data_IF_059831887571
#
_entry.id   IF_059831887571
#
_cell.length_a   1.000
_cell.length_b   1.000
_cell.length_c   1.000
_cell.angle_alpha   90.00
_cell.angle_beta   90.00
_cell.angle_gamma   90.00
#
_symmetry.space_group_name_H-M   'P 1'
#
loop_
_entity.id
_entity.type
_entity.pdbx_description
1 polymer ?
#
# COMPACT_ATOMS: atom_id res chain seq x y z
N UNK A 1 11.83 24.21 5.86
CA UNK A 1 12.29 22.79 6.92
C UNK A 1 11.13 22.24 7.25
N UNK A 2 10.37 21.81 6.28
CA UNK A 2 9.04 20.55 6.97
C UNK A 2 9.13 20.14 7.76
N UNK A 3 8.78 20.32 8.99
CA UNK A 3 8.60 18.99 10.42
C UNK A 3 7.79 17.74 9.62
N UNK A 4 8.61 16.52 10.64
CA UNK A 4 7.76 15.46 9.86
C UNK A 4 6.82 15.59 10.10
N UNK A 5 5.53 14.97 8.77
CA UNK A 5 4.68 15.00 8.70
C UNK A 5 4.13 13.50 9.64
N UNK A 6 3.78 13.35 10.77
CA UNK A 6 3.44 12.27 11.34
C UNK A 6 2.04 12.21 11.60
N UNK A 7 1.34 11.28 11.25
CA UNK A 7 -0.16 11.15 11.68
C UNK A 7 -0.34 9.82 12.77
N UNK A 8 -0.67 10.53 14.01
CA UNK A 8 -0.83 9.14 14.89
C UNK A 8 -2.24 8.63 14.30
N UNK A 9 -2.41 7.14 14.89
CA UNK A 9 -3.20 6.16 14.40
C UNK A 9 -4.34 6.25 15.47
N UNK A 10 -5.43 6.65 15.29
CA UNK A 10 -6.52 7.01 16.18
C UNK A 10 -7.20 5.55 16.32
N UNK A 11 -6.60 5.14 17.76
CA UNK A 11 -7.62 3.98 18.30
C UNK A 11 -8.89 4.12 18.85
N UNK A 12 -9.72 3.57 18.77
CA UNK A 12 -11.13 3.81 19.32
C UNK A 12 -10.73 4.13 21.12
N UNK A 13 -11.18 4.74 22.18
CA UNK A 13 -11.07 4.89 23.23
C UNK A 13 -10.62 3.56 24.47
N UNK A 14 -11.43 2.47 23.87
CA UNK A 14 -11.28 1.19 24.52
C UNK A 14 -10.27 0.27 24.27
N UNK A 15 -9.61 0.64 22.96
CA UNK A 15 -7.97 -0.28 22.54
C UNK A 15 -6.82 0.40 23.37
N UNK A 16 -6.79 -0.62 24.47
CA UNK A 16 -5.14 -0.31 24.70
C UNK A 16 -3.96 -0.87 23.91
N UNK A 17 -2.87 0.28 24.09
CA UNK A 17 -2.40 0.63 22.96
C UNK A 17 -1.42 -0.84 23.52
N UNK A 18 -1.12 -1.73 22.14
CA UNK A 18 -0.30 -2.58 22.47
C UNK A 18 1.10 -2.11 22.05
N UNK A 19 2.20 -3.07 22.36
CA UNK A 19 3.75 -2.91 22.46
C UNK A 19 3.61 -3.55 20.56
N UNK A 20 4.90 -3.06 20.29
CA UNK A 20 4.79 -3.84 18.58
C UNK A 20 5.66 -5.00 19.12
N UNK A 21 4.87 -6.39 17.85
CA UNK A 21 5.13 -7.23 17.75
C UNK A 21 7.08 -7.67 17.62
N UNK A 22 7.15 -9.31 18.53
CA UNK A 22 9.00 -9.00 17.98
C UNK A 22 9.18 -8.96 16.63
N UNK A 23 10.79 -9.40 16.43
CA UNK A 23 10.91 -9.50 15.16
C UNK A 23 10.65 -11.08 14.85
N UNK A 24 9.32 -11.47 13.47
CA UNK A 24 9.75 -12.74 13.25
C UNK A 24 11.01 -13.45 12.58
N UNK A 25 11.16 -14.23 12.58
CA UNK A 25 12.66 -15.00 12.08
C UNK A 25 12.96 -14.32 10.38
N UNK A 26 14.23 -13.85 10.03
CA UNK A 26 14.27 -13.56 8.71
C UNK A 26 13.69 -14.74 7.70
N UNK A 27 13.46 -13.98 6.37
CA UNK A 27 13.50 -14.66 5.25
C UNK A 27 15.19 -14.72 4.37
N UNK A 28 15.18 -16.03 4.10
CA UNK A 28 16.11 -16.20 3.51
C UNK A 28 16.31 -15.54 1.99
N UNK A 29 15.33 -15.52 1.45
CA UNK A 29 15.04 -14.71 0.32
C UNK A 29 14.47 -13.49 0.35
N UNK A 30 15.04 -12.19 -0.07
CA UNK A 30 14.23 -10.86 0.33
C UNK A 30 12.80 -10.86 -0.53
N UNK A 31 11.87 -10.02 0.06
CA UNK A 31 10.92 -8.88 -0.19
C UNK A 31 10.64 -8.08 -0.23
N UNK A 32 9.69 -7.42 -0.91
CA UNK A 32 9.27 -5.94 -0.68
C UNK A 32 7.96 -5.57 -0.58
N UNK A 33 7.54 -4.42 0.56
CA UNK A 33 6.04 -4.31 1.07
C UNK A 33 5.82 -3.50 -0.11
N UNK A 34 4.78 -3.71 -0.80
CA UNK A 34 3.65 -3.16 -2.16
C UNK A 34 3.21 -2.18 -1.42
N UNK A 35 2.93 -2.39 0.13
CA UNK A 35 1.89 -1.17 0.32
C UNK A 35 1.95 -0.67 2.04
N UNK A 36 2.63 0.51 2.04
CA UNK A 36 2.41 0.43 3.69
C UNK A 36 2.44 2.30 4.04
N UNK A 37 1.92 2.55 4.83
CA UNK A 37 1.71 3.80 5.47
C UNK A 37 2.90 4.51 6.71
N UNK A 38 3.61 4.58 6.14
CA UNK A 38 5.13 4.98 7.09
C UNK A 38 4.48 6.91 8.25
N UNK A 39 3.69 7.13 7.10
CA UNK A 39 3.64 8.79 7.79
C UNK A 39 2.37 8.22 9.31
N UNK A 40 1.87 7.26 9.41
CA UNK A 40 1.31 6.36 10.33
C UNK A 40 1.97 5.91 11.59
N UNK A 41 2.27 7.05 12.72
CA UNK A 41 2.60 6.56 13.47
C UNK A 41 1.78 5.93 14.50
N UNK A 42 1.65 4.58 15.15
CA UNK A 42 0.93 3.27 15.41
C UNK A 42 1.96 3.09 16.62
N UNK A 43 0.97 3.09 18.34
CA UNK A 43 2.02 2.56 18.97
C UNK A 43 2.06 3.46 20.20
N UNK A 44 3.19 3.36 21.35
CA UNK A 44 3.26 4.51 22.10
C UNK A 44 1.76 3.79 23.29
N UNK A 45 2.05 3.55 24.70
CA UNK A 45 1.46 3.67 25.50
C UNK A 45 1.01 4.30 26.67
N UNK A 46 -0.09 4.92 27.67
CA UNK A 46 0.76 5.62 28.70
C UNK A 46 1.67 5.17 29.99
N UNK A 47 2.63 3.89 29.45
CA UNK A 47 3.34 3.63 30.01
C UNK A 47 5.14 3.68 29.51
N UNK A 48 4.92 4.98 28.24
CA UNK A 48 6.01 5.58 27.70
C UNK A 48 6.53 4.46 27.07
N UNK A 49 5.80 3.24 26.13
CA UNK A 49 6.30 2.64 24.81
C UNK A 49 6.54 3.68 23.51
N UNK A 50 7.37 4.22 23.46
CA UNK A 50 7.70 4.82 22.18
C UNK A 50 7.06 3.69 20.97
N UNK A 51 6.61 4.94 19.91
CA UNK A 51 6.45 4.71 18.48
C UNK A 51 7.45 4.28 18.14
N UNK A 52 6.98 3.49 16.62
CA UNK A 52 8.49 3.29 16.08
C UNK A 52 8.32 4.09 14.53
N UNK A 53 9.70 5.24 14.86
CA UNK A 53 10.10 6.24 13.27
C UNK A 53 9.74 5.36 12.24
N UNK A 54 9.56 5.82 11.11
CA UNK A 54 9.83 5.54 9.94
C UNK A 54 11.04 5.07 9.95
N UNK A 55 12.40 5.22 10.01
CA UNK A 55 13.20 4.76 10.11
C UNK A 55 13.76 3.49 10.63
N UNK A 56 13.11 3.16 11.82
CA UNK A 56 13.04 2.31 12.81
C UNK A 56 12.22 1.57 12.29
N UNK A 57 11.08 1.56 11.37
CA UNK A 57 10.27 0.94 10.53
C UNK A 57 11.01 0.02 9.47
N UNK A 58 11.72 0.65 8.75
CA UNK A 58 12.57 0.37 7.64
C UNK A 58 13.48 -0.05 8.48
N UNK A 59 14.64 -0.13 9.46
CA UNK A 59 15.43 -0.95 10.19
C UNK A 59 15.50 -2.44 10.67
N UNK A 60 14.45 -2.26 11.24
CA UNK A 60 13.56 -3.67 11.51
C UNK A 60 12.96 -4.37 10.49
N UNK A 61 12.24 -3.94 9.37
CA UNK A 61 12.13 -4.66 7.90
C UNK A 61 13.14 -5.21 7.29
N UNK A 62 14.56 -4.13 6.99
CA UNK A 62 15.97 -4.82 6.65
C UNK A 62 16.13 -5.83 7.04
N UNK A 63 15.83 -6.19 8.56
CA UNK A 63 16.56 -6.98 9.48
C UNK A 63 15.58 -8.19 9.14
N UNK A 64 14.76 -8.22 8.79
CA UNK A 64 14.01 -9.65 8.44
C UNK A 64 13.77 -9.46 7.20
N UNK A 65 14.77 -9.24 6.22
CA UNK A 65 14.28 -9.18 4.93
C UNK A 65 13.57 -8.57 3.57
N UNK A 66 12.98 -7.21 4.59
CA UNK A 66 12.29 -6.73 3.66
C UNK A 66 12.98 -5.84 3.29
N UNK A 67 13.29 -5.46 2.20
CA UNK A 67 14.35 -4.72 1.59
C UNK A 67 14.01 -3.04 1.15
N UNK A 68 12.58 -3.35 0.56
CA UNK A 68 12.05 -2.12 0.34
C UNK A 68 10.63 -2.20 0.20
N UNK A 69 9.95 -0.98 0.16
CA UNK A 69 8.37 -0.45 0.81
C UNK A 69 7.94 0.63 -0.63
N UNK A 70 6.75 0.24 -0.86
CA UNK A 70 5.93 1.22 -1.43
C UNK A 70 5.06 2.01 -0.34
N UNK A 71 5.63 3.50 0.28
CA UNK A 71 4.93 4.71 0.74
C UNK A 71 3.89 5.12 0.01
N UNK A 72 3.10 5.14 0.68
CA UNK A 72 1.74 5.44 -0.14
C UNK A 72 0.69 6.42 0.40
N UNK A 73 0.72 7.47 -0.62
CA UNK A 73 0.02 8.52 -0.17
C UNK A 73 -1.54 8.78 -0.51
N UNK A 74 -2.70 8.94 0.67
CA UNK A 74 -4.03 9.03 0.20
C UNK A 74 -4.71 10.32 0.22
N UNK A 75 -3.94 11.73 0.37
CA UNK A 75 -4.17 13.23 0.04
C UNK A 75 -3.19 13.89 -0.71
N UNK A 76 -2.89 14.88 -0.61
CA UNK A 76 -2.08 15.61 -1.50
C UNK A 76 -0.91 16.07 -0.77
N UNK A 77 -1.07 16.14 0.33
CA UNK A 77 -0.22 16.47 1.55
C UNK A 77 0.71 15.14 1.64
N UNK A 78 0.17 13.89 2.55
CA UNK A 78 0.56 12.71 2.62
C UNK A 78 1.53 11.84 1.17
N UNK A 79 1.16 12.34 0.16
CA UNK A 79 1.35 12.16 -1.15
C UNK A 79 2.71 13.39 -1.57
N UNK A 80 3.32 14.30 -0.96
CA UNK A 80 3.78 15.22 -1.38
C UNK A 80 4.93 14.53 -0.02
N UNK A 81 4.63 13.93 1.26
CA UNK A 81 5.76 13.56 1.52
C UNK A 81 5.87 11.91 1.66
N UNK A 82 5.23 11.27 0.66
CA UNK A 82 5.94 10.15 0.25
C UNK A 82 6.60 10.20 -1.19
N UNK A 83 6.47 11.36 -1.72
CA UNK A 83 7.09 11.52 -3.17
C UNK A 83 8.67 12.40 -1.93
N UNK A 84 8.68 12.89 -1.61
CA UNK A 84 9.89 13.31 -0.41
C UNK A 84 10.81 12.46 -0.12
N UNK A 85 10.28 11.89 0.63
CA UNK A 85 10.58 10.45 1.32
C UNK A 85 11.52 9.55 0.17
N UNK A 86 10.61 9.31 -0.42
CA UNK A 86 11.26 8.10 -1.18
C UNK A 86 12.74 8.70 -1.99
N UNK A 87 12.41 10.53 -2.61
CA UNK A 87 13.59 10.75 -3.00
C UNK A 87 14.98 11.01 -2.48
N UNK A 88 14.88 10.31 -0.71
CA UNK A 88 15.92 10.41 0.05
C UNK A 88 16.28 9.12 0.54
N UNK A 89 15.53 8.08 1.10
CA UNK A 89 15.68 6.88 0.98
C UNK A 89 15.73 6.07 0.65
N UNK A 90 16.55 5.23 0.05
CA UNK A 90 17.02 4.19 -0.99
C UNK A 90 16.05 2.99 -0.59
N UNK A 91 15.19 2.92 0.13
CA UNK A 91 14.64 1.42 0.38
C UNK A 91 13.04 2.01 0.23
N UNK A 92 12.49 2.97 0.11
CA UNK A 92 11.24 3.31 -0.32
C UNK A 92 11.03 3.77 -1.55
N UNK A 93 9.89 3.79 -2.51
CA UNK A 93 9.31 3.97 -3.52
C UNK A 93 8.20 4.76 -3.12
N UNK A 94 7.84 5.92 -3.62
CA UNK A 94 6.14 6.23 -3.73
C UNK A 94 5.44 5.99 -4.65
N UNK A 95 3.99 5.90 -4.14
CA UNK A 95 2.59 5.56 -4.78
C UNK A 95 1.72 7.16 -4.40
N UNK A 96 1.04 8.07 -4.78
CA UNK A 96 0.63 9.25 -4.96
C UNK A 96 -0.82 9.39 -5.36
N UNK A 97 -1.80 9.67 -4.29
CA UNK A 97 -3.56 9.82 -4.89
C UNK A 97 -4.09 10.60 -3.95
N UNK A 98 -5.31 10.61 -4.31
CA UNK A 98 -6.51 10.63 -3.25
C UNK A 98 -7.02 9.87 -3.55
N UNK A 99 -7.01 9.39 -1.87
CA UNK A 99 -8.00 7.95 -1.50
C UNK A 99 -9.39 8.29 -1.76
N UNK A 100 -9.91 7.17 -2.57
CA UNK A 100 -11.73 7.18 -2.81
C UNK A 100 -12.35 8.47 -1.87
N UNK A 101 -12.20 8.36 -0.17
CA UNK A 101 -12.87 8.22 0.51
C UNK A 101 -12.63 10.13 1.38
N UNK A 102 -11.02 11.25 -0.28
CA UNK A 102 -11.36 12.43 0.42
C UNK A 102 -12.09 13.10 -0.74
N UNK A 103 -12.38 12.17 -2.22
CA UNK A 103 -13.21 12.66 -3.35
C UNK A 103 -14.50 13.42 -3.35
N UNK A 104 -15.16 12.91 -2.46
CA UNK A 104 -16.52 13.78 -1.96
C UNK A 104 -16.21 15.03 -1.03
N UNK A 105 -15.57 15.19 -0.36
CA UNK A 105 -15.25 16.51 0.35
C UNK A 105 -14.56 17.36 -0.40
N UNK A 106 -13.53 17.15 -1.22
CA UNK A 106 -12.69 17.43 -2.07
C UNK A 106 -14.09 18.32 -3.08
N UNK A 107 -14.96 17.58 -3.88
CA UNK A 107 -15.50 18.04 -4.85
C UNK A 107 -16.71 19.08 -3.83
N UNK A 108 -17.38 18.97 -2.91
CA UNK A 108 -17.98 19.78 -2.27
C UNK A 108 -17.57 21.01 -2.26
N UNK A 109 -15.89 21.30 -1.62
CA UNK A 109 -15.31 22.17 -1.86
C UNK A 109 -14.90 22.87 -3.27
N UNK A 110 -14.94 22.08 -4.07
CA UNK A 110 -14.69 22.87 -5.77
C UNK A 110 -13.66 22.86 -5.94
N UNK A 111 -12.44 21.72 -4.68
CA UNK A 111 -11.16 22.04 -4.87
C UNK A 111 -10.41 20.44 -5.09
N UNK A 112 -11.52 19.27 -5.66
CA UNK A 112 -10.55 18.08 -6.55
C UNK A 112 -9.71 18.54 -7.50
N UNK A 113 -10.46 19.08 -8.59
CA UNK A 113 -9.53 19.62 -9.70
C UNK A 113 -7.89 19.58 -9.27
N UNK A 114 -7.85 21.27 -8.52
CA UNK A 114 -6.79 21.48 -8.04
C UNK A 114 -5.44 20.43 -7.45
N UNK A 115 -6.48 19.26 -6.24
CA UNK A 115 -5.70 18.47 -5.73
C UNK A 115 -5.56 17.63 -7.01
N UNK A 116 -6.10 16.83 -8.01
CA UNK A 116 -5.55 16.35 -8.80
C UNK A 116 -4.61 16.91 -9.50
N UNK A 117 -4.93 17.61 -9.78
CA UNK A 117 -3.84 18.58 -10.71
C UNK A 117 -2.11 18.23 -9.83
N UNK A 118 -2.06 18.49 -8.59
CA UNK A 118 -0.74 18.53 -7.23
C UNK A 118 -0.49 16.98 -7.42
N UNK A 119 -1.35 15.91 -7.82
CA UNK A 119 -0.85 14.70 -8.09
C UNK A 119 -0.41 14.55 -9.38
N UNK A 120 -0.73 14.75 -10.51
CA UNK A 120 -0.24 15.01 -11.34
C UNK A 120 1.50 15.38 -11.39
N UNK A 121 1.37 16.67 -11.03
CA UNK A 121 2.68 16.94 -10.74
C UNK A 121 3.64 16.03 -9.95
N UNK A 122 2.93 15.35 -8.70
CA UNK A 122 3.81 14.42 -8.26
C UNK A 122 3.85 13.01 -8.79
N UNK A 123 3.18 12.93 -9.92
CA UNK A 123 3.38 11.98 -10.37
C UNK A 123 4.91 11.56 -11.23
N UNK A 124 5.37 13.15 -11.96
CA UNK A 124 6.44 13.02 -12.30
C UNK A 124 7.89 13.48 -11.82
N UNK A 125 7.65 13.00 -10.53
CA UNK A 125 8.87 13.16 -9.24
C UNK A 125 9.71 11.89 -9.45
N UNK A 126 10.75 12.18 -9.49
CA UNK A 126 11.63 10.37 -9.28
C UNK A 126 11.23 9.68 -8.30
N UNK A 127 11.26 8.67 -8.20
CA UNK A 127 10.85 7.59 -7.51
C UNK A 127 9.54 7.23 -7.12
N UNK A 128 8.84 7.92 -7.70
CA UNK A 128 7.29 8.02 -8.14
C UNK A 128 6.65 7.01 -8.81
N UNK A 129 6.26 5.65 -8.41
CA UNK A 129 6.33 4.38 -8.99
C UNK A 129 4.90 4.09 -9.38
N UNK A 130 3.89 4.54 -8.59
CA UNK A 130 2.37 4.10 -8.85
C UNK A 130 1.49 5.59 -8.40
N UNK A 131 0.40 5.24 -9.72
CA UNK A 131 -1.10 6.19 -8.92
C UNK A 131 -0.95 5.31 -7.98
N UNK A 132 -1.48 5.55 -6.76
CA UNK A 132 -2.19 5.51 -5.43
C UNK A 132 -2.07 5.44 -4.16
N UNK A 133 -2.94 5.76 -3.37
CA UNK A 133 -3.92 4.33 -3.51
C UNK A 133 -5.54 5.18 -3.74
N UNK A 134 -5.87 4.85 -4.93
CA UNK A 134 -6.98 5.31 -5.79
C UNK A 134 -8.26 4.49 -6.41
N UNK A 135 -9.09 4.61 -6.25
CA UNK A 135 -10.23 3.78 -6.68
C UNK A 135 -11.84 3.99 -6.16
N UNK A 136 -12.62 3.32 -5.61
CA UNK A 136 -14.17 3.20 -5.26
C UNK A 136 -13.99 2.23 -3.88
N UNK A 137 -14.57 3.16 -2.89
CA UNK A 137 -14.76 2.59 -1.73
C UNK A 137 -16.65 3.01 -1.35
N UNK A 138 -17.41 2.35 -1.20
CA UNK A 138 -19.15 2.15 -1.08
C UNK A 138 -19.62 1.89 -0.08
N UNK A 139 -18.97 1.21 0.37
CA UNK A 139 -18.68 0.97 1.97
C UNK A 139 -18.24 2.02 3.24
N UNK A 140 -17.89 3.05 2.87
CA UNK A 140 -17.83 4.58 3.52
C UNK A 140 -18.21 5.54 2.88
N UNK A 141 -18.74 5.84 1.40
CA UNK A 141 -19.41 6.42 0.88
C UNK A 141 -20.81 6.63 0.48
N UNK A 142 -21.83 7.33 0.80
CA UNK A 142 -23.17 6.95 0.07
C UNK A 142 -23.14 7.55 -1.24
N UNK A 143 -24.42 6.96 -1.68
CA UNK A 143 -24.72 7.41 -3.14
C UNK A 143 -24.40 8.61 -3.66
N UNK A 144 -24.58 9.82 -2.94
CA UNK A 144 -24.30 11.28 -3.02
C UNK A 144 -22.84 10.91 -3.70
N UNK A 145 -21.84 10.53 -2.42
CA UNK A 145 -19.95 10.61 -2.86
C UNK A 145 -19.60 10.48 -4.27
N UNK A 146 -20.27 9.22 -4.79
CA UNK A 146 -20.43 7.96 -6.03
C UNK A 146 -19.34 8.69 -7.32
N UNK A 147 -20.18 9.89 -7.45
CA UNK A 147 -19.92 9.98 -8.71
C UNK A 147 -18.10 10.99 -8.49
N UNK A 148 -18.26 11.36 -7.23
CA UNK A 148 -16.83 12.08 -7.55
C UNK A 148 -16.04 11.04 -6.98
N UNK A 149 -16.11 10.43 -6.42
CA UNK A 149 -15.34 9.02 -6.32
C UNK A 149 -14.71 8.59 -7.67
N UNK A 150 -15.83 8.15 -8.76
CA UNK A 150 -15.49 7.79 -10.36
C UNK A 150 -14.57 8.64 -10.66
N UNK A 151 -15.28 10.33 -10.87
CA UNK A 151 -14.64 11.27 -11.36
C UNK A 151 -12.58 10.97 -10.95
N UNK A 152 -12.68 11.16 -9.68
CA UNK A 152 -11.51 10.79 -9.40
C UNK A 152 -10.44 9.97 -9.58
N UNK A 153 -11.58 8.81 -9.75
CA UNK A 153 -10.46 7.28 -10.02
C UNK A 153 -10.41 7.48 -11.53
N UNK A 154 -11.21 7.96 -12.37
CA UNK A 154 -10.84 7.96 -14.19
C UNK A 154 -9.27 9.27 -13.94
N UNK A 155 -9.33 10.52 -13.44
CA UNK A 155 -8.25 11.24 -13.66
C UNK A 155 -7.24 10.66 -13.10
N UNK A 156 -7.30 9.60 -11.72
CA UNK A 156 -5.52 8.70 -11.87
C UNK A 156 -5.17 7.99 -12.80
N UNK A 157 -5.81 6.80 -13.26
CA UNK A 157 -5.89 6.41 -14.29
C UNK A 157 -5.42 6.80 -15.31
N UNK A 158 -5.93 8.43 -15.74
CA UNK A 158 -5.28 8.69 -16.99
C UNK A 158 -4.31 9.30 -16.73
N UNK A 159 -3.48 9.88 -15.23
CA UNK A 159 -2.46 10.38 -14.97
C UNK A 159 -1.78 8.74 -14.95
N UNK A 160 -1.79 7.95 -14.61
CA UNK A 160 -1.33 6.68 -14.51
C UNK A 160 -0.42 6.28 -15.65
N UNK A 161 -1.72 6.47 -16.89
CA UNK A 161 -1.09 5.88 -18.26
C UNK A 161 -0.46 7.10 -19.04
N UNK A 162 -0.83 8.84 -18.68
CA UNK A 162 0.66 9.47 -18.86
C UNK A 162 1.93 9.59 -18.49
N UNK A 163 1.95 9.07 -17.53
CA UNK A 163 3.67 8.69 -16.84
C UNK A 163 4.38 7.60 -16.96
N UNK A 164 3.11 6.54 -17.57
CA UNK A 164 3.16 5.55 -17.47
C UNK A 164 4.21 4.52 -16.22
N UNK A 165 3.21 4.79 -15.40
CA UNK A 165 2.81 4.14 -13.68
C UNK A 165 2.09 3.09 -13.75
N UNK A 166 2.40 2.55 -12.44
CA UNK A 166 1.37 1.28 -11.70
C UNK A 166 0.25 2.14 -11.39
N UNK A 167 -0.91 1.55 -11.33
CA UNK A 167 -2.48 1.97 -10.53
C UNK A 167 -2.25 1.00 -9.47
N UNK A 168 -2.34 1.61 -8.34
CA UNK A 168 -3.03 0.84 -7.25
C UNK A 168 -4.29 0.95 -6.37
N UNK A 169 -5.35 0.10 -6.55
CA UNK A 169 -6.28 0.15 -6.50
C UNK A 169 -6.76 0.19 -5.24
N UNK A 170 -7.52 1.01 -4.70
CA UNK A 170 -8.55 0.77 -3.34
C UNK A 170 -9.80 0.25 -3.82
N UNK A 171 -10.24 -1.16 -3.77
CA UNK A 171 -11.89 -1.69 -3.39
C UNK A 171 -12.48 -2.35 -2.59
N UNK A 172 -13.64 -1.13 -1.96
CA UNK A 172 -14.58 -1.92 -1.44
C UNK A 172 -15.61 -2.11 -1.09
N UNK A 173 -16.46 -3.07 -1.53
CA UNK A 173 -17.63 -3.00 -2.02
C UNK A 173 -17.97 -2.64 -3.21
N UNK A 174 -17.26 -2.14 -4.42
CA UNK A 174 -17.28 -2.08 -5.09
C UNK A 174 -16.64 -2.14 -7.23
N UNK A 175 -15.99 -3.58 -6.40
CA UNK A 175 -15.72 -4.61 -7.32
C UNK A 175 -16.52 -4.37 -8.88
N UNK A 176 -17.23 -4.34 -8.93
CA UNK A 176 -18.23 -4.21 -10.39
C UNK A 176 -17.47 -3.25 -10.86
N UNK A 177 -17.90 -1.99 -10.47
CA UNK A 177 -17.55 -0.64 -10.49
C UNK A 177 -16.52 -0.13 -10.95
N UNK A 178 -15.44 -0.44 -10.18
CA UNK A 178 -14.04 -0.23 -10.66
C UNK A 178 -13.52 -1.28 -12.08
N UNK A 179 -13.75 -2.64 -12.40
CA UNK A 179 -13.45 -3.24 -13.50
C UNK A 179 -14.26 -1.91 -14.39
N UNK A 180 -15.49 -1.78 -14.06
CA UNK A 180 -16.61 -1.25 -15.31
C UNK A 180 -15.81 0.18 -15.66
N UNK A 181 -15.13 0.98 -14.54
CA UNK A 181 -14.49 2.18 -14.69
C UNK A 181 -12.91 1.82 -15.81
N UNK A 182 -12.33 0.73 -15.32
CA UNK A 182 -10.98 0.55 -15.79
C UNK A 182 -11.51 -0.27 -16.99
N UNK A 183 -12.24 -0.79 -17.64
CA UNK A 183 -13.06 -1.50 -18.84
C UNK A 183 -12.86 0.15 -20.01
N UNK A 184 -13.84 0.91 -18.81
CA UNK A 184 -14.46 2.61 -19.76
C UNK A 184 -13.13 3.07 -20.07
N UNK A 185 -12.21 3.18 -19.33
CA UNK A 185 -11.17 4.72 -19.65
C UNK A 185 -10.21 3.76 -19.97
N UNK A 186 -9.95 2.55 -19.69
CA UNK A 186 -8.58 1.58 -20.33
C UNK A 186 -7.88 1.46 -19.16
N UNK A 187 -7.57 0.67 -18.57
CA UNK A 187 -6.59 0.51 -17.71
C UNK A 187 -5.47 0.31 -18.19
N UNK A 188 -4.16 0.70 -16.51
CA UNK A 188 -2.86 1.21 -17.24
C UNK A 188 -2.52 -0.58 -17.42
N UNK A 189 -1.00 -0.70 -17.80
CA UNK A 189 -0.45 -2.03 -18.05
C UNK A 189 -0.15 -2.55 -17.12
N UNK A 190 -0.02 -1.81 -15.83
CA UNK A 190 0.31 -2.15 -14.54
C UNK A 190 -0.48 -2.04 -13.52
N UNK A 191 -1.57 -2.79 -12.94
CA UNK A 191 -2.88 -2.36 -12.39
C UNK A 191 -3.03 -3.09 -11.27
N UNK A 192 -2.67 -2.87 -10.03
CA UNK A 192 -2.68 -3.89 -8.96
C UNK A 192 -4.04 -3.72 -8.13
N UNK A 193 -4.52 -4.54 -7.47
CA UNK A 193 -5.81 -4.24 -6.77
C UNK A 193 -4.92 -4.47 -5.58
N UNK A 194 -4.58 -3.65 -4.36
CA UNK A 194 -3.93 -3.60 -3.63
C UNK A 194 -4.66 -4.16 -2.24
N UNK A 195 -4.60 -4.95 -1.41
CA UNK A 195 -5.29 -5.55 -0.01
C UNK A 195 -6.59 -6.13 -0.55
N UNK A 196 -6.32 -6.97 -1.95
CA UNK A 196 -7.06 -8.17 -2.25
C UNK A 196 -8.32 -8.32 -1.07
N UNK A 197 -9.48 -7.81 -1.76
CA UNK A 197 -10.62 -8.53 -0.76
C UNK A 197 -12.13 -9.41 -1.47
N UNK A 198 -12.18 -9.35 -2.95
CA UNK A 198 -12.89 -9.88 -3.43
C UNK A 198 -12.79 -11.61 -3.25
N UNK A 199 -13.81 -12.42 -3.62
CA UNK A 199 -14.03 -13.90 -4.06
C UNK A 199 -13.30 -14.25 -5.09
N UNK A 200 -12.88 -15.73 -4.97
CA UNK A 200 -12.44 -16.72 -6.24
C UNK A 200 -13.14 -16.42 -7.48
N UNK A 201 -13.48 -16.39 -8.02
CA UNK A 201 -14.50 -15.48 -9.20
C UNK A 201 -14.05 -14.41 -9.58
N UNK A 202 -14.27 -13.33 -8.87
CA UNK A 202 -13.45 -11.72 -9.02
C UNK A 202 -11.90 -11.75 -8.93
N UNK A 203 -11.25 -13.13 -8.26
CA UNK A 203 -9.71 -13.10 -8.44
C UNK A 203 -9.13 -13.61 -10.03
N UNK A 204 -10.04 -14.49 -10.37
CA UNK A 204 -9.88 -14.91 -11.72
C UNK A 204 -10.62 -13.96 -12.82
N UNK A 205 -11.37 -13.03 -12.75
CA UNK A 205 -11.40 -11.93 -13.38
C UNK A 205 -10.16 -11.28 -13.46
N UNK A 206 -10.25 -9.99 -12.30
CA UNK A 206 -9.05 -9.61 -12.13
C UNK A 206 -7.68 -10.30 -13.34
N UNK A 207 -6.88 -11.13 -13.00
CA UNK A 207 -6.18 -12.43 -13.02
C UNK A 207 -6.23 -12.46 -14.53
N UNK A 208 -7.17 -12.80 -15.19
CA UNK A 208 -7.86 -12.93 -16.43
C UNK A 208 -7.25 -11.35 -17.37
N UNK A 209 -6.99 -10.56 -17.09
CA UNK A 209 -7.12 -9.49 -17.52
C UNK A 209 -5.26 -8.62 -17.30
N UNK A 210 -4.45 -9.79 -16.78
CA UNK A 210 -3.13 -9.35 -16.64
C UNK A 210 -2.79 -8.68 -15.48
N UNK A 211 -3.81 -8.68 -14.50
CA UNK A 211 -4.05 -7.44 -13.79
C UNK A 211 -3.24 -8.48 -12.16
N UNK A 212 -2.48 -7.48 -11.03
CA UNK A 212 -1.89 -7.94 -10.01
C UNK A 212 -2.85 -8.00 -9.17
N UNK A 213 -2.80 -8.90 -8.00
CA UNK A 213 -3.54 -9.12 -6.65
C UNK A 213 -2.41 -8.99 -5.39
N UNK A 214 -2.10 -7.89 -4.48
CA UNK A 214 -1.79 -8.15 -3.60
C UNK A 214 -2.42 -8.63 -2.23
N UNK A 215 -1.75 -9.21 -1.70
CA UNK A 215 -2.38 -10.04 -0.46
C UNK A 215 -1.67 -9.60 0.63
N UNK A 216 -2.61 -8.73 1.61
CA UNK A 216 -2.28 -8.30 2.99
C UNK A 216 -2.48 -9.41 4.33
N UNK A 217 -1.80 -8.81 6.06
CA UNK A 217 -2.39 -9.48 6.54
C UNK A 217 -3.23 -10.01 7.39
N UNK A 218 -4.53 -9.98 6.60
CA UNK A 218 -6.22 -10.17 6.17
C UNK A 218 -6.19 -11.83 5.65
N UNK A 219 -5.42 -12.33 4.91
CA UNK A 219 -5.71 -13.88 3.86
C UNK A 219 -5.03 -14.60 5.23
N UNK A 220 -4.36 -14.36 6.92
CA UNK A 220 -3.94 -15.05 7.64
C UNK A 220 -5.57 -14.60 8.40
N UNK A 221 -6.18 -14.35 8.56
CA UNK A 221 -7.43 -14.35 9.67
C UNK A 221 -8.21 -15.52 9.26
N UNK A 222 -8.81 -16.11 10.31
CA UNK A 222 -9.59 -17.14 10.75
C UNK A 222 -10.18 -17.41 9.89
N UNK A 223 -11.41 -15.80 9.93
CA UNK A 223 -12.22 -15.81 9.02
C UNK A 223 -12.29 -15.61 7.39
N UNK A 224 -11.21 -15.64 7.20
CA UNK A 224 -11.02 -15.45 5.52
C UNK A 224 -10.71 -16.43 4.63
N UNK A 225 -11.27 -17.34 4.69
CA UNK A 225 -11.49 -18.68 3.62
C UNK A 225 -12.08 -18.23 2.45
N UNK A 226 -12.83 -17.27 1.94
CA UNK A 226 -12.92 -16.84 0.67
C UNK A 226 -11.46 -16.09 -0.17
N UNK A 227 -11.04 -15.36 0.88
CA UNK A 227 -9.70 -15.11 0.54
C UNK A 227 -8.63 -15.63 0.45
N UNK A 228 -8.07 -17.04 0.93
CA UNK A 228 -7.66 -18.12 0.41
C UNK A 228 -8.08 -18.69 -0.76
N UNK A 229 -9.24 -18.94 -1.19
CA UNK A 229 -9.66 -19.46 -2.12
C UNK A 229 -9.33 -18.62 -3.49
N UNK A 230 -9.62 -17.39 -3.12
CA UNK A 230 -8.71 -16.58 -4.09
C UNK A 230 -7.25 -16.38 -4.33
N UNK A 231 -6.97 -16.43 -3.41
CA UNK A 231 -5.02 -16.76 -3.40
C UNK A 231 -4.86 -17.96 -4.20
N UNK A 232 -4.84 -19.33 -4.42
CA UNK A 232 -4.99 -20.30 -4.92
C UNK A 232 -5.26 -19.95 -6.47
N UNK A 233 -6.66 -19.31 -6.93
CA UNK A 233 -6.75 -18.93 -8.24
C UNK A 233 -6.08 -18.37 -8.73
N UNK A 234 -5.21 -17.22 -8.28
CA UNK A 234 -4.31 -16.45 -8.48
C UNK A 234 -2.98 -17.17 -9.43
N UNK A 235 -2.68 -16.54 -10.73
CA UNK A 235 -1.37 -16.87 -11.47
C UNK A 235 0.05 -16.35 -9.90
N UNK A 236 1.13 -17.31 -10.34
CA UNK A 236 1.71 -17.09 -9.30
C UNK A 236 2.73 -15.79 -9.79
N UNK A 237 2.27 -15.53 -11.14
CA UNK A 237 3.37 -14.14 -11.61
C UNK A 237 2.08 -13.05 -11.43
N UNK A 238 1.31 -13.05 -10.98
CA UNK A 238 0.29 -12.21 -10.85
C UNK A 238 0.42 -11.80 -9.45
N UNK A 239 0.78 -12.52 -8.12
CA UNK A 239 0.91 -12.55 -7.31
C UNK A 239 1.63 -11.14 -6.65
N UNK A 240 1.30 -10.76 -5.56
CA UNK A 240 1.95 -9.58 -4.85
C UNK A 240 1.64 -9.74 -3.44
N UNK A 241 2.39 -8.63 -2.47
CA UNK A 241 2.57 -9.24 -0.62
C UNK A 241 3.00 -7.78 -0.82
N UNK A 242 1.70 -7.54 0.67
CA UNK A 242 1.84 -6.02 1.63
C UNK A 242 1.39 -6.42 2.96
N UNK A 243 2.02 -5.03 3.33
CA UNK A 243 1.48 -5.13 5.12
C UNK A 243 0.15 -4.16 5.34
N UNK A 244 -0.19 -3.35 4.65
CA UNK A 244 -1.42 -2.24 4.69
C UNK A 244 -0.92 -1.19 6.21
N UNK A 245 0.25 -1.07 6.22
CA UNK A 245 0.70 -1.07 8.25
C UNK A 245 0.67 0.80 7.99
N UNK A 246 -0.32 1.05 9.19
CA UNK A 246 -0.30 -0.05 10.30
C UNK A 246 -1.35 -0.61 10.80
N UNK A 247 -2.33 -0.73 9.41
CA UNK A 247 -3.61 -1.60 9.53
C UNK A 247 -3.39 -3.16 9.25
N UNK A 248 -4.14 -3.97 9.52
CA UNK A 248 -4.41 -5.03 9.06
C UNK A 248 -3.33 -6.25 9.66
N UNK A 249 -2.90 -6.11 10.84
CA UNK A 249 -1.40 -6.74 11.49
C UNK A 249 -1.42 -8.59 11.14
N UNK A 250 -1.15 -9.55 10.76
CA UNK A 250 -1.75 -10.58 10.19
C UNK A 250 -1.53 -11.66 11.91
N UNK A 251 -2.27 -12.14 12.07
CA UNK A 251 -1.77 -13.61 12.51
C UNK A 251 -0.49 -13.96 13.08
N UNK A 252 -0.16 -14.14 14.54
CA UNK A 252 -1.08 -14.21 15.46
C UNK A 252 -1.35 -13.08 16.40
N UNK A 253 -0.48 -11.86 15.51
CA UNK A 253 -0.42 -10.53 15.86
C UNK A 253 -1.59 -9.60 15.96
N UNK A 254 -3.09 -10.19 15.63
CA UNK A 254 -3.71 -9.11 15.25
C UNK A 254 -4.18 -8.49 16.57
N UNK A 255 -4.79 -6.97 16.33
CA UNK A 255 -5.16 -6.04 17.59
C UNK A 255 -3.36 -4.99 18.10
N UNK A 256 -2.54 -5.75 17.83
CA UNK A 256 -1.26 -4.99 17.93
C UNK A 256 -0.45 -4.21 16.37
N UNK A 257 0.13 -3.36 17.34
CA UNK A 257 0.74 -2.36 15.99
C UNK A 257 1.33 -2.78 14.68
N UNK A 258 1.13 -2.70 13.47
CA UNK A 258 1.65 -3.51 12.23
C UNK A 258 2.52 -2.04 12.10
N UNK A 259 4.16 -3.16 11.17
CA UNK A 259 5.03 -2.43 10.09
C UNK A 259 5.22 -3.55 9.44
N UNK A 260 5.95 -3.00 8.29
CA UNK A 260 6.84 -3.72 7.59
C UNK A 260 7.33 -4.86 7.84
N UNK A 261 8.06 -4.69 8.84
CA UNK A 261 8.89 -6.12 8.97
C UNK A 261 7.93 -7.01 9.88
N UNK A 262 6.51 -6.93 10.05
CA UNK A 262 5.98 -8.64 9.55
C UNK A 262 5.10 -9.14 8.78
N UNK A 263 5.68 -8.65 7.67
CA UNK A 263 5.37 -9.17 5.89
C UNK A 263 5.91 -10.54 6.40
N UNK A 264 6.69 -11.16 6.91
CA UNK A 264 7.44 -12.26 6.56
C UNK A 264 6.12 -13.58 7.34
N UNK A 265 5.28 -12.80 8.17
CA UNK A 265 4.15 -13.75 8.90
C UNK A 265 3.05 -13.77 7.41
N UNK A 266 2.73 -13.05 6.94
CA UNK A 266 2.12 -13.17 5.81
C UNK A 266 2.81 -13.80 5.01
N UNK A 267 3.89 -13.71 3.94
CA UNK A 267 4.36 -14.53 3.67
C UNK A 267 4.74 -16.28 3.73
N UNK A 268 4.58 -16.46 4.87
CA UNK A 268 4.87 -18.02 5.33
C UNK A 268 3.57 -18.34 5.41
N UNK A 269 2.71 -17.81 5.74
CA UNK A 269 1.20 -18.07 5.59
C UNK A 269 1.11 -18.53 4.04
N UNK A 270 1.25 -17.55 3.36
CA UNK A 270 0.92 -17.98 1.90
C UNK A 270 1.41 -18.94 1.16
N UNK A 271 2.37 -19.25 1.65
CA UNK A 271 3.78 -20.44 1.25
C UNK A 271 3.11 -21.82 1.80
N UNK A 272 2.84 -22.04 2.90
CA UNK A 272 2.15 -22.41 3.49
C UNK A 272 1.03 -23.43 2.79
N UNK A 273 -0.09 -22.09 2.67
CA UNK A 273 -1.24 -22.42 2.10
C UNK A 273 -1.35 -22.99 0.76
N UNK A 274 -0.18 -22.21 -0.07
CA UNK A 274 -0.09 -22.43 -1.54
C UNK A 274 0.81 -23.61 -1.45
N UNK A 275 1.06 -24.83 -0.18
CA UNK A 275 2.16 -25.94 -0.94
C UNK A 275 3.24 -25.80 -1.31
N UNK A 276 4.04 -24.86 -1.25
CA UNK A 276 5.15 -23.92 -1.97
C UNK A 276 6.43 -23.51 -0.96
N UNK A 277 7.38 -23.79 -1.40
CA UNK A 277 8.86 -23.34 -0.67
C UNK A 277 8.43 -21.98 -0.57
N UNK A 278 8.67 -21.13 0.53
CA UNK A 278 8.86 -20.21 1.06
C UNK A 278 9.62 -18.83 0.34
N UNK A 279 11.02 -19.50 0.62
CA UNK A 279 12.23 -18.75 -0.58
C UNK A 279 11.93 -18.69 -2.31
N UNK A 280 11.07 -19.97 -2.51
CA UNK A 280 10.42 -19.39 -4.18
C UNK A 280 9.86 -18.48 -4.15
N UNK A 281 8.33 -18.65 -3.15
CA UNK A 281 7.34 -17.62 -3.51
C UNK A 281 8.25 -16.38 -3.06
N UNK A 282 8.77 -16.36 -2.21
CA UNK A 282 9.38 -14.99 -2.13
C UNK A 282 9.99 -14.20 -3.49
N UNK A 283 11.10 -15.20 -4.18
CA UNK A 283 11.22 -15.13 -5.00
C UNK A 283 10.76 -14.23 -6.38
N UNK A 284 9.42 -15.11 -6.37
CA UNK A 284 8.43 -15.02 -7.53
C UNK A 284 7.82 -13.86 -7.11
N UNK A 285 7.52 -13.43 -6.36
CA UNK A 285 6.34 -12.16 -5.59
C UNK A 285 8.01 -10.85 -5.76
N UNK A 286 8.81 -10.94 -5.13
CA UNK A 286 9.71 -10.22 -5.49
C UNK A 286 10.40 -9.62 -6.72
N UNK A 287 10.44 -10.20 -7.86
CA UNK A 287 10.24 -10.37 -9.26
C UNK A 287 8.94 -9.81 -9.83
N UNK A 288 7.86 -10.11 -9.33
CA UNK A 288 6.51 -9.56 -9.70
C UNK A 288 6.30 -7.99 -9.19
N UNK A 289 7.01 -7.62 -7.62
CA UNK A 289 7.19 -6.33 -7.49
C UNK A 289 8.10 -5.28 -8.42
N UNK A 290 9.38 -6.11 -8.86
CA UNK A 290 9.81 -5.19 -9.81
C UNK A 290 9.17 -4.93 -11.44
N UNK A 291 8.99 -5.86 -11.78
CA UNK A 291 7.88 -5.68 -13.08
C UNK A 291 7.02 -4.47 -13.10
N UNK A 292 6.25 -4.64 -11.34
CA UNK A 292 5.41 -3.42 -11.23
C UNK A 292 5.32 -2.39 -10.82
N UNK A 293 6.74 -1.87 -10.10
CA UNK A 293 7.57 -0.73 -9.49
C UNK A 293 8.50 -0.40 -10.01
N UNK A 294 9.55 -1.15 -10.61
CA UNK A 294 11.18 -0.81 -11.08
C UNK A 294 11.72 -1.57 -10.13
N UNK A 295 13.01 -1.35 -10.06
CA UNK A 295 14.00 -1.56 -9.09
C UNK A 295 13.93 -0.35 -8.67
N UNK A 296 14.17 -0.41 -7.23
CA UNK A 296 14.71 0.33 -5.88
C UNK A 296 15.78 1.27 -6.39
N UNK A 297 17.27 0.83 -7.15
CA UNK A 297 18.14 0.85 -7.27
C UNK A 297 18.39 1.87 -9.30
N UNK A 298 16.93 1.46 -9.84
CA UNK A 298 17.44 2.02 -11.23
C UNK A 298 17.00 3.88 -10.86
N UNK A 299 16.66 4.54 -9.72
CA UNK A 299 16.90 6.05 -9.72
C UNK A 299 17.47 6.06 -8.44
N UNK A 300 18.79 7.18 -8.27
CA UNK A 300 19.63 7.07 -7.08
C UNK A 300 18.69 8.18 -6.86
N UNK A 301 19.02 8.03 -4.80
CA UNK A 301 18.57 9.10 -4.00
C UNK A 301 19.18 10.78 -4.19
N UNK A 302 18.37 11.76 -4.51
CA UNK A 302 18.89 12.87 -3.97
C UNK A 302 20.25 13.05 -2.98
N UNK A 303 21.38 12.73 -3.08
CA UNK A 303 22.65 13.26 -1.83
C UNK A 303 21.85 14.55 -1.34
N UNK A 304 21.92 14.56 0.22
CA UNK A 304 21.34 15.64 0.85
C UNK A 304 21.76 16.19 1.50
N UNK A 305 21.02 17.00 2.22
CA UNK A 305 20.93 17.32 3.57
C UNK A 305 20.19 16.52 4.39
N UNK A 306 20.77 16.14 5.58
CA UNK A 306 20.18 15.52 6.77
C UNK A 306 18.90 16.33 6.88
N UNK A 307 17.61 15.43 6.38
CA UNK A 307 16.12 15.34 7.40
C UNK A 307 16.48 15.87 8.92
N UNK A 308 17.04 16.99 9.52
CA UNK A 308 16.93 17.11 10.42
C UNK A 308 16.15 17.26 11.18
N UNK A 309 15.89 16.00 11.55
CA UNK A 309 15.36 15.47 13.12
C UNK A 309 16.44 15.78 14.47
N UNK A 310 16.15 17.17 14.35
CA UNK A 310 17.00 17.72 16.01
C UNK A 310 15.35 18.27 16.53
N UNK A 311 15.06 17.62 17.30
CA UNK A 311 14.35 17.96 18.23
C UNK A 311 14.59 17.79 19.21
N UNK A 312 14.95 18.46 19.89
CA UNK A 312 15.50 18.39 21.82
C UNK A 312 14.10 18.56 22.64
#
# INVERSE_FOLDING_TARGET
MTEPFLRARHRGDDEKVAEYPPLPVPLTVPVFDNHTHLEIEDGGGPDGTASLDFRQQLDRASSVGVRGVVQVGTDLETSRWSAEIAAHEPRVLAAVALHPNEAPELAQKGLLDEHLAGIAELAARPRVRAIGETGLDFFRTGEDGRDAQVRSFEAHIEIAKQHGLALQIHDRDAHRDVVRVLDRVGAPERTVFHCFSGDVEFAREVAARGWYLSFAGTVTFKNAGGLREALEAVPRAQLLIETDAPYLTPTPWRGRPNSSYLLPHTLRFMAEHLGTDASMLAAQIASNTELVYGRWEDEPVTATSPLSLEGS
#
